data_IF_463066249634
#
_entry.id   IF_463066249634
#
_cell.length_a   1.000
_cell.length_b   1.000
_cell.length_c   1.000
_cell.angle_alpha   90.00
_cell.angle_beta   90.00
_cell.angle_gamma   90.00
#
_symmetry.space_group_name_H-M   'P 1'
#
loop_
_entity.id
_entity.type
_entity.pdbx_description
1 polymer ?
#
# COMPACT_ATOMS: atom_id res chain seq x y z
N UNK A 1 13.83 11.28 8.55
CA UNK A 1 15.13 11.54 8.31
C UNK A 1 15.74 9.99 8.80
N UNK A 2 16.31 9.72 7.98
CA UNK A 2 17.36 8.85 9.06
C UNK A 2 18.71 8.71 9.97
N UNK A 3 19.23 9.94 8.59
CA UNK A 3 20.22 10.30 9.23
C UNK A 3 20.20 11.82 9.36
N UNK A 4 21.11 12.51 10.33
CA UNK A 4 21.46 14.22 10.80
C UNK A 4 22.24 14.54 9.98
N UNK A 5 22.93 14.18 9.01
CA UNK A 5 23.95 14.75 8.55
C UNK A 5 23.72 14.84 7.32
N UNK A 6 23.08 15.79 6.26
CA UNK A 6 22.85 16.21 4.86
C UNK A 6 23.65 15.20 3.91
N UNK A 7 25.46 15.14 4.34
CA UNK A 7 26.13 14.32 3.68
C UNK A 7 26.43 12.61 3.80
N UNK A 8 25.73 12.45 4.55
CA UNK A 8 25.38 11.01 4.77
C UNK A 8 23.76 10.31 4.20
N UNK A 9 23.19 11.08 3.40
CA UNK A 9 21.48 10.64 3.16
C UNK A 9 21.84 9.60 2.18
N UNK A 10 22.88 9.92 1.17
CA UNK A 10 23.34 8.93 0.32
C UNK A 10 24.21 7.50 1.05
N UNK A 11 24.18 7.39 1.80
CA UNK A 11 24.87 6.33 2.19
C UNK A 11 24.09 4.79 2.34
N UNK A 12 24.92 4.02 1.68
CA UNK A 12 24.17 3.04 1.51
C UNK A 12 23.56 2.24 3.64
N UNK A 13 24.27 2.94 4.60
CA UNK A 13 23.47 2.23 5.86
C UNK A 13 22.75 3.28 5.48
N UNK A 14 22.09 4.71 5.67
CA UNK A 14 21.14 5.59 5.45
C UNK A 14 19.90 4.63 4.79
N UNK A 15 20.19 3.85 3.83
CA UNK A 15 19.08 3.20 2.74
C UNK A 15 18.58 1.95 3.36
N UNK A 16 19.49 0.99 4.03
CA UNK A 16 19.22 -0.27 4.62
C UNK A 16 18.11 0.78 5.98
N UNK A 17 18.42 1.25 6.76
CA UNK A 17 17.74 2.03 7.78
C UNK A 17 16.34 2.09 7.38
N UNK A 18 16.36 3.02 6.22
CA UNK A 18 14.68 3.58 5.54
C UNK A 18 13.88 1.77 4.99
N UNK A 19 14.93 1.48 4.52
CA UNK A 19 14.14 0.10 3.80
C UNK A 19 13.49 -0.89 4.85
N UNK A 20 14.21 -1.40 5.86
CA UNK A 20 13.48 -1.75 7.62
C UNK A 20 12.39 -0.90 7.71
N UNK A 21 12.74 0.48 8.27
CA UNK A 21 11.09 1.22 8.38
C UNK A 21 9.62 1.06 7.09
N UNK A 22 10.05 0.68 5.86
CA UNK A 22 9.12 0.67 4.85
C UNK A 22 8.93 -0.92 4.88
N UNK A 23 9.69 -1.91 5.20
CA UNK A 23 9.26 -3.59 5.46
C UNK A 23 7.95 -3.73 7.12
N UNK A 24 8.03 -2.99 8.14
CA UNK A 24 6.98 -2.78 8.78
C UNK A 24 5.82 -2.58 8.65
N UNK A 25 6.07 -1.17 7.93
CA UNK A 25 4.99 -0.81 7.46
C UNK A 25 3.89 -1.32 6.46
N UNK A 26 4.27 -2.56 5.67
CA UNK A 26 4.22 -3.23 4.30
C UNK A 26 2.52 -3.47 4.56
N UNK A 27 1.66 -3.00 4.31
CA UNK A 27 0.18 -2.89 4.30
C UNK A 27 -0.50 -3.14 2.88
N UNK A 28 -1.29 -4.37 3.04
CA UNK A 28 -2.49 -4.38 1.74
C UNK A 28 -3.53 -3.44 1.90
N UNK A 29 -3.39 -2.70 0.41
CA UNK A 29 -4.55 -1.39 -0.01
C UNK A 29 -5.67 -1.54 -1.32
N UNK A 30 -6.16 -1.96 -1.25
CA UNK A 30 -7.05 -1.51 -2.56
C UNK A 30 -7.81 0.05 -2.11
N UNK A 31 -8.50 0.54 -3.09
CA UNK A 31 -8.62 1.77 -3.78
C UNK A 31 -9.44 2.11 -2.42
N UNK A 32 -10.65 1.47 -2.45
CA UNK A 32 -11.87 1.46 -1.03
C UNK A 32 -12.68 2.68 -1.20
N UNK A 33 -13.30 3.05 0.02
CA UNK A 33 -14.54 3.90 -0.16
C UNK A 33 -15.79 3.56 -1.20
N UNK A 34 -15.93 4.22 -2.15
CA UNK A 34 -17.09 4.62 -3.21
C UNK A 34 -16.35 3.16 -4.35
N UNK A 35 -14.99 3.37 -4.27
CA UNK A 35 -14.61 2.52 -5.65
C UNK A 35 -14.43 1.08 -5.10
N UNK A 36 -13.50 0.46 -6.03
CA UNK A 36 -13.42 -1.18 -5.26
C UNK A 36 -12.61 -1.28 -4.43
N UNK A 37 -13.23 -1.83 -3.69
CA UNK A 37 -12.60 -2.22 -2.12
C UNK A 37 -11.42 -3.74 -2.65
N UNK A 38 -11.87 -4.55 -3.72
CA UNK A 38 -10.88 -5.57 -4.18
C UNK A 38 -9.80 -4.97 -4.58
N UNK A 39 -8.24 -5.43 -4.11
CA UNK A 39 -7.18 -5.08 -4.36
C UNK A 39 -7.12 -5.79 -5.84
N UNK A 40 -6.26 -5.03 -6.43
CA UNK A 40 -6.00 -5.66 -7.94
C UNK A 40 -5.32 -6.45 -8.16
N UNK A 41 -4.99 -7.14 -9.61
CA UNK A 41 -4.12 -8.26 -9.71
C UNK A 41 -2.89 -8.38 -9.22
N UNK A 42 -2.14 -6.96 -9.20
CA UNK A 42 -1.34 -7.21 -8.87
C UNK A 42 -0.70 -7.61 -7.14
N UNK A 43 -1.91 -7.35 -6.53
CA UNK A 43 -1.22 -7.21 -5.25
C UNK A 43 -1.04 -9.19 -4.77
N UNK A 44 -1.53 -10.18 -4.95
CA UNK A 44 -1.24 -11.29 -4.54
C UNK A 44 0.40 -11.51 -4.57
N UNK A 45 0.68 -11.00 -5.90
CA UNK A 45 2.19 -11.33 -6.45
C UNK A 45 3.10 -10.67 -5.57
N UNK A 46 2.66 -9.20 -5.61
CA UNK A 46 3.55 -8.43 -4.49
C UNK A 46 3.62 -9.01 -3.41
N UNK A 47 2.68 -9.51 -2.61
CA UNK A 47 2.19 -10.34 -1.19
C UNK A 47 3.80 -11.40 -1.02
N UNK A 48 3.48 -12.27 -2.26
CA UNK A 48 4.13 -13.58 -2.70
C UNK A 48 5.68 -13.17 -2.46
N UNK A 49 5.98 -12.51 -3.13
CA UNK A 49 7.43 -11.18 -3.36
C UNK A 49 8.05 -11.21 -2.38
N UNK A 50 7.37 -10.50 -1.60
CA UNK A 50 7.68 -10.03 -0.11
C UNK A 50 7.77 -10.93 1.19
N UNK A 51 7.05 -11.71 0.66
CA UNK A 51 7.10 -12.78 2.08
C UNK A 51 8.32 -14.22 1.75
N UNK A 52 8.70 -14.13 0.09
CA UNK A 52 9.71 -14.65 -0.26
C UNK A 52 11.09 -14.16 0.44
N UNK A 53 10.80 -12.87 0.77
CA UNK A 53 12.19 -11.30 0.56
C UNK A 53 12.22 -12.15 2.64
N UNK A 54 11.25 -12.40 3.46
CA UNK A 54 11.27 -12.66 4.61
C UNK A 54 10.12 -12.01 5.87
N UNK A 55 10.17 -10.86 4.61
CA UNK A 55 8.69 -9.63 5.42
C UNK A 55 7.72 -10.32 6.02
N UNK A 56 7.37 -9.50 7.24
CA UNK A 56 6.17 -9.69 7.93
C UNK A 56 5.23 -9.21 6.96
N UNK A 57 4.29 -9.13 6.29
CA UNK A 57 3.50 -8.25 5.95
C UNK A 57 1.95 -8.40 6.85
N UNK A 58 1.71 -6.92 6.71
CA UNK A 58 0.63 -6.64 7.49
C UNK A 58 -0.65 -6.63 7.12
N UNK A 59 -1.83 -6.96 7.30
CA UNK A 59 -3.34 -6.97 7.62
C UNK A 59 -4.08 -6.08 6.32
N UNK A 60 -5.25 -6.52 5.70
CA UNK A 60 -5.53 -5.51 4.49
C UNK A 60 -6.50 -4.18 5.83
N UNK A 61 -5.69 -3.15 5.19
CA UNK A 61 -6.48 -1.82 5.48
C UNK A 61 -7.37 -1.19 4.63
N UNK A 62 -8.11 -1.55 3.39
CA UNK A 62 -8.79 -0.92 2.58
C UNK A 62 -9.68 -0.09 3.17
N UNK A 63 -10.64 1.20 2.81
CA UNK A 63 -11.00 1.96 3.67
C UNK A 63 -12.43 1.02 3.27
N UNK A 64 -13.44 1.12 4.45
CA UNK A 64 -14.70 0.66 4.43
C UNK A 64 -15.59 1.68 4.59
N UNK A 65 -16.21 1.95 4.55
CA UNK A 65 -17.15 3.36 4.53
C UNK A 65 -18.39 2.31 5.72
N UNK A 66 -18.54 3.24 6.67
CA UNK A 66 -19.87 2.84 7.53
C UNK A 66 -21.12 3.16 6.97
N UNK A 67 -21.06 4.18 5.64
CA UNK A 67 -22.40 4.39 4.93
C UNK A 67 -21.28 5.06 3.79
N UNK A 68 -21.59 4.80 2.81
CA UNK A 68 -20.95 5.62 1.13
C UNK A 68 -21.74 6.54 0.97
N UNK A 69 -20.92 7.27 -0.04
CA UNK A 69 -21.48 9.00 -1.16
C UNK A 69 -21.87 7.92 -2.09
N UNK A 70 -22.54 8.77 -3.35
CA UNK A 70 -23.15 8.44 -4.47
C UNK A 70 -21.69 7.57 -5.37
N UNK A 71 -21.53 6.75 -6.38
CA UNK A 71 -20.39 6.08 -6.54
C UNK A 71 -20.29 6.71 -8.31
N UNK A 72 -19.81 7.07 -8.29
CA UNK A 72 -19.58 7.44 -10.39
C UNK A 72 -20.22 6.51 -11.26
N UNK A 73 -20.92 7.13 -12.29
CA UNK A 73 -21.64 5.92 -13.43
C UNK A 73 -23.06 6.51 -12.98
N UNK A 74 -23.87 7.46 -12.50
CA UNK A 74 -24.74 7.90 -12.75
C UNK A 74 -25.55 6.98 -11.99
N UNK A 75 -27.24 6.85 -12.50
CA UNK A 75 -28.20 5.51 -12.21
C UNK A 75 -27.61 4.29 -12.86
N UNK A 76 -27.37 4.82 -13.90
CA UNK A 76 -27.11 3.27 -14.86
C UNK A 76 -26.07 2.88 -14.92
N UNK A 77 -24.95 3.09 -14.32
CA UNK A 77 -23.74 2.87 -14.56
C UNK A 77 -23.02 3.58 -15.64
N UNK A 78 -21.47 3.60 -15.29
CA UNK A 78 -20.99 3.99 -16.71
C UNK A 78 -21.44 2.44 -18.14
N UNK A 79 -22.01 3.25 -18.97
CA UNK A 79 -22.16 2.56 -20.62
C UNK A 79 -20.58 2.69 -21.15
N UNK A 80 -20.72 1.55 -22.00
CA UNK A 80 -19.34 1.28 -22.74
C UNK A 80 -20.21 2.18 -24.30
#
# INVERSE_FOLDING_TARGET
MKVKADRDESSPYAAMLAAQDVAQRCKLRATGGNKTKTPGPGAQSALRALARAGMKIGQDVTPIPTDSTRRNGGRRGRRL
#
